data_IF_491273202970
#
_entry.id   IF_491273202970
#
_cell.length_a   1.000
_cell.length_b   1.000
_cell.length_c   1.000
_cell.angle_alpha   90.00
_cell.angle_beta   90.00
_cell.angle_gamma   90.00
#
_symmetry.space_group_name_H-M   'P 1'
#
loop_
_entity.id
_entity.type
_entity.pdbx_description
1 polymer ?
#
# COMPACT_ATOMS: atom_id res chain seq x y z
N UNK A 1 18.22 19.98 -26.32
CA UNK A 1 17.66 18.84 -27.48
C UNK A 1 17.57 17.23 -26.74
N UNK A 2 18.90 16.86 -26.59
CA UNK A 2 19.31 16.07 -26.32
C UNK A 2 19.23 15.28 -25.05
N UNK A 3 19.05 15.92 -23.83
CA UNK A 3 18.39 15.50 -22.59
C UNK A 3 16.71 15.66 -22.43
N UNK A 4 16.35 16.22 -23.49
CA UNK A 4 14.85 16.34 -23.38
C UNK A 4 14.02 14.84 -24.17
N UNK A 5 14.47 14.30 -24.98
CA UNK A 5 13.71 13.16 -24.98
C UNK A 5 14.38 11.97 -24.50
N UNK A 6 15.23 11.84 -23.81
CA UNK A 6 15.68 11.20 -22.86
C UNK A 6 14.81 10.88 -22.06
N UNK A 7 14.14 11.91 -21.35
CA UNK A 7 13.44 12.51 -20.37
C UNK A 7 11.82 11.97 -20.68
N UNK A 8 11.50 12.48 -22.19
CA UNK A 8 10.25 11.72 -22.51
C UNK A 8 10.11 10.38 -22.74
N UNK A 9 11.32 9.54 -22.96
CA UNK A 9 11.25 8.14 -23.07
C UNK A 9 11.42 7.36 -21.93
N UNK A 10 12.18 7.94 -20.69
CA UNK A 10 11.81 7.49 -19.64
C UNK A 10 10.38 7.69 -19.08
N UNK A 11 9.44 8.62 -19.36
CA UNK A 11 8.38 8.97 -18.75
C UNK A 11 7.30 7.98 -19.64
N UNK A 12 7.56 7.76 -20.73
CA UNK A 12 6.97 6.84 -21.94
C UNK A 12 6.96 5.71 -21.16
N UNK A 13 8.24 4.70 -20.73
CA UNK A 13 8.34 3.62 -20.26
C UNK A 13 7.92 3.06 -19.09
N UNK A 14 7.79 3.80 -18.28
CA UNK A 14 7.35 4.20 -16.78
C UNK A 14 5.64 4.08 -17.34
N UNK A 15 5.09 4.83 -18.36
CA UNK A 15 3.66 4.76 -18.48
C UNK A 15 3.17 3.58 -19.51
N UNK A 16 4.25 2.68 -19.50
CA UNK A 16 4.18 1.09 -20.82
C UNK A 16 4.03 0.03 -19.11
N UNK A 17 5.33 0.31 -18.71
CA UNK A 17 4.95 -0.81 -16.91
C UNK A 17 3.89 -0.55 -16.35
N UNK A 18 3.21 0.83 -16.29
CA UNK A 18 1.99 0.75 -15.51
C UNK A 18 0.64 0.15 -16.06
N UNK A 19 0.57 -0.15 -17.08
CA UNK A 19 -0.44 -0.92 -18.07
C UNK A 19 -0.32 -2.30 -17.51
N UNK A 20 0.95 -3.11 -17.98
CA UNK A 20 1.14 -4.79 -18.20
C UNK A 20 0.57 -5.43 -16.47
N UNK A 21 0.51 -4.57 -15.69
CA UNK A 21 0.49 -4.81 -13.89
C UNK A 21 -1.34 -4.86 -13.84
N UNK A 22 -1.73 -3.53 -14.29
CA UNK A 22 -3.48 -3.57 -14.59
C UNK A 22 -4.23 -4.38 -15.04
N UNK A 23 -3.44 -5.51 -15.84
CA UNK A 23 -4.33 -6.66 -16.18
C UNK A 23 -5.20 -7.39 -15.60
N UNK A 24 -3.63 -7.73 -13.80
CA UNK A 24 -4.33 -8.92 -12.94
C UNK A 24 -5.40 -7.75 -11.94
N UNK A 25 -4.95 -6.54 -12.22
CA UNK A 25 -6.46 -5.93 -10.74
C UNK A 25 -7.63 -5.98 -11.41
N UNK A 26 -8.72 -6.40 -10.99
CA UNK A 26 -9.70 -6.24 -11.16
C UNK A 26 -10.51 -5.04 -11.14
N UNK A 27 -10.06 -4.41 -10.55
CA UNK A 27 -10.93 -2.96 -9.99
C UNK A 27 -9.64 -2.39 -9.41
N UNK A 28 -9.68 -1.09 -9.66
CA UNK A 28 -8.71 0.37 -9.67
C UNK A 28 -9.03 0.90 -8.93
N UNK A 29 -9.10 1.50 -8.04
CA UNK A 29 -9.63 3.06 -6.75
C UNK A 29 -8.32 4.06 -6.61
N UNK A 30 -9.04 5.25 -7.08
CA UNK A 30 -8.55 5.85 -6.54
C UNK A 30 -8.54 6.30 -4.59
N UNK A 31 -7.43 6.17 -4.28
CA UNK A 31 -7.66 6.44 -2.40
C UNK A 31 -6.58 7.77 -2.31
N UNK A 32 -6.79 8.43 -1.01
CA UNK A 32 -5.42 8.94 -0.55
C UNK A 32 -4.74 7.72 0.63
N UNK A 33 -3.84 7.62 0.56
CA UNK A 33 -3.04 7.04 1.32
C UNK A 33 -2.21 7.50 2.66
N UNK A 34 -2.42 7.63 3.59
CA UNK A 34 -1.93 8.13 4.40
C UNK A 34 -0.94 6.71 5.36
N UNK A 35 0.35 6.77 6.00
CA UNK A 35 0.92 5.86 6.46
C UNK A 35 1.16 6.25 8.12
N UNK A 36 0.69 4.98 8.83
CA UNK A 36 0.82 5.32 10.21
C UNK A 36 1.83 3.74 10.86
N UNK A 37 2.23 4.60 12.06
CA UNK A 37 3.44 3.61 12.28
C UNK A 37 2.86 2.64 13.28
N UNK A 38 3.85 1.77 13.60
CA UNK A 38 3.16 0.79 14.79
C UNK A 38 3.40 1.04 15.94
N UNK A 39 3.49 2.18 16.54
CA UNK A 39 3.69 2.40 17.82
C UNK A 39 2.79 2.92 18.71
N UNK A 40 2.44 1.53 20.10
CA UNK A 40 2.09 1.52 20.73
C UNK A 40 1.45 2.51 21.54
N UNK A 41 1.78 4.07 21.37
CA UNK A 41 1.42 5.51 22.07
C UNK A 41 0.13 5.88 21.30
N UNK A 42 0.60 5.72 19.82
CA UNK A 42 -0.35 6.21 18.49
C UNK A 42 -1.47 5.05 18.37
N UNK A 43 -1.45 3.86 18.40
CA UNK A 43 -2.78 2.99 18.04
C UNK A 43 -3.07 2.50 18.91
N UNK A 44 -2.63 2.62 20.45
CA UNK A 44 -3.09 2.15 21.58
C UNK A 44 -2.51 0.62 21.72
N UNK A 45 -2.73 -0.16 23.29
CA UNK A 45 -2.02 -1.59 23.03
C UNK A 45 -2.92 -2.17 23.63
N UNK A 46 -3.16 -3.35 22.94
CA UNK A 46 -3.72 -4.71 23.87
C UNK A 46 -2.71 -5.73 24.50
N UNK A 47 -2.70 -5.33 25.54
CA UNK A 47 -1.60 -6.03 26.31
C UNK A 47 -0.33 -5.47 25.77
N UNK A 48 -0.33 -4.67 25.96
CA UNK A 48 1.57 -4.45 25.58
C UNK A 48 2.00 -4.61 24.06
N UNK A 49 0.77 -5.35 22.92
CA UNK A 49 1.20 -5.51 21.62
C UNK A 49 0.44 -4.32 20.93
N UNK A 50 0.63 -4.08 19.29
CA UNK A 50 -0.20 -3.32 18.66
C UNK A 50 -0.50 -4.33 17.70
N UNK A 51 -1.78 -4.78 17.59
CA UNK A 51 -2.45 -5.45 16.96
C UNK A 51 -3.60 -4.73 15.90
N UNK A 52 -3.47 -5.62 14.98
CA UNK A 52 -4.47 -4.92 13.54
C UNK A 52 -5.46 -5.89 14.02
N UNK A 53 -6.51 -5.21 13.12
CA UNK A 53 -8.39 -5.72 12.86
C UNK A 53 -8.20 -7.15 12.85
N UNK A 54 -7.11 -7.97 11.51
CA UNK A 54 -6.91 -9.52 11.54
C UNK A 54 -6.12 -9.99 12.71
N UNK A 55 -5.81 -8.99 13.75
CA UNK A 55 -4.86 -9.84 14.95
C UNK A 55 -3.70 -9.87 14.91
N UNK A 56 -3.32 -9.15 13.43
CA UNK A 56 -1.20 -9.61 13.33
C UNK A 56 -1.23 -8.78 14.58
N UNK A 57 0.26 -8.99 15.35
CA UNK A 57 0.97 -7.87 15.87
C UNK A 57 2.04 -7.36 15.24
N UNK A 58 1.92 -6.18 15.39
CA UNK A 58 2.74 -5.25 14.73
C UNK A 58 4.05 -5.03 15.58
N UNK A 59 4.14 -5.27 16.75
CA UNK A 59 4.91 -4.90 17.31
C UNK A 59 5.97 -6.73 17.39
N UNK A 60 5.52 -6.89 17.18
CA UNK A 60 6.56 -8.56 16.56
C UNK A 60 6.94 -8.36 15.63
N UNK A 61 6.00 -7.81 14.75
CA UNK A 61 6.63 -8.37 13.22
C UNK A 61 6.50 -6.63 12.40
N UNK A 62 7.72 -5.94 12.59
CA UNK A 62 7.58 -4.30 12.05
C UNK A 62 7.71 -4.36 10.65
N UNK A 63 8.50 -5.20 9.81
CA UNK A 63 8.46 -5.43 8.26
C UNK A 63 7.17 -6.04 7.68
N UNK A 64 6.30 -6.49 8.39
CA UNK A 64 4.65 -6.71 7.68
C UNK A 64 4.22 -5.16 6.79
N UNK A 65 4.19 -6.26 5.24
CA UNK A 65 4.00 -5.02 4.19
C UNK A 65 2.26 -5.04 4.66
N UNK A 66 1.60 -4.32 5.44
CA UNK A 66 -0.31 -3.97 5.53
C UNK A 66 -0.51 -3.00 5.65
N UNK A 67 -1.89 -2.89 5.05
CA UNK A 67 -2.07 -1.45 4.64
C UNK A 67 -3.61 -1.57 5.62
N UNK A 68 -3.95 -0.58 6.47
CA UNK A 68 -5.00 -0.32 6.97
C UNK A 68 -6.31 -0.15 5.81
N UNK A 69 -7.57 -0.53 6.00
CA UNK A 69 -8.31 -0.36 4.62
C UNK A 69 -10.04 0.11 5.75
N UNK A 70 -10.69 0.55 4.72
CA UNK A 70 -11.82 0.42 5.08
C UNK A 70 -12.77 -0.95 4.80
N UNK A 71 -13.05 -1.70 5.61
CA UNK A 71 -13.51 -3.44 4.97
C UNK A 71 -15.10 -2.93 4.18
N UNK A 72 -15.79 -1.95 4.40
CA UNK A 72 -16.79 -1.89 3.43
C UNK A 72 -16.55 -1.68 1.69
N UNK A 73 -15.15 -1.00 1.34
CA UNK A 73 -14.71 -0.79 0.01
C UNK A 73 -13.65 -1.69 0.07
N UNK A 74 -12.87 -2.19 0.30
CA UNK A 74 -11.99 -3.43 0.56
C UNK A 74 -11.98 -4.61 1.82
N UNK A 75 -12.68 -5.46 1.11
CA UNK A 75 -12.71 -6.54 2.56
C UNK A 75 -11.31 -7.04 3.14
N UNK A 76 -11.22 -7.12 4.15
CA UNK A 76 -10.10 -7.41 5.04
C UNK A 76 -9.43 -9.04 4.31
N UNK A 77 -7.88 -9.20 4.24
CA UNK A 77 -7.46 -10.02 3.39
C UNK A 77 -7.18 -9.45 1.89
N UNK A 78 -7.72 -8.68 0.79
CA UNK A 78 -7.53 -8.49 0.25
C UNK A 78 -5.92 -8.03 -0.19
N UNK A 79 -5.86 -8.68 -1.71
CA UNK A 79 -4.39 -8.32 -1.85
C UNK A 79 -4.08 -7.00 -2.81
N UNK A 80 -3.17 -6.34 -2.45
CA UNK A 80 -3.84 -4.88 -2.82
C UNK A 80 -2.37 -4.75 -3.45
N UNK A 81 -2.27 -4.16 -4.63
CA UNK A 81 -0.98 -3.57 -5.39
C UNK A 81 -1.14 -1.97 -4.91
N UNK A 82 -0.01 -1.41 -4.96
CA UNK A 82 -0.06 0.11 -4.62
C UNK A 82 1.22 0.85 -5.66
#
# INVERSE_FOLDING_TARGET
KAKEEAKAREIAKAKEESKNNIQSAKRELTVVATAYTADPSENGTYGGRVLTAMGHDLTANPNMRIIAVDPKVIPLGSKVWV
#
